data_IF_284362281025
#
_entry.id   IF_284362281025
#
_cell.length_a   1.000
_cell.length_b   1.000
_cell.length_c   1.000
_cell.angle_alpha   90.00
_cell.angle_beta   90.00
_cell.angle_gamma   90.00
#
_symmetry.space_group_name_H-M   'P 1'
#
loop_
_entity.id
_entity.type
_entity.pdbx_description
1 polymer ?
#
# COMPACT_ATOMS: atom_id res chain seq x y z
N UNK A 1 0.65 -18.60 14.28
CA UNK A 1 0.99 -17.64 13.47
C UNK A 1 0.52 -15.84 13.68
N UNK A 2 1.83 -15.53 12.74
CA UNK A 2 1.86 -14.08 12.92
C UNK A 2 1.10 -13.53 11.50
N UNK A 3 0.23 -12.34 11.32
CA UNK A 3 0.04 -11.73 10.60
C UNK A 3 0.49 -10.48 10.72
N UNK A 4 1.76 -9.98 10.24
CA UNK A 4 1.90 -8.56 10.71
C UNK A 4 1.53 -7.27 9.34
N UNK A 5 0.05 -7.04 9.46
CA UNK A 5 -0.29 -5.65 8.72
C UNK A 5 0.26 -4.18 9.10
N UNK A 6 0.50 -4.23 10.35
CA UNK A 6 0.80 -3.36 11.39
C UNK A 6 1.60 -2.28 10.69
N UNK A 7 1.41 -0.94 10.03
CA UNK A 7 2.27 0.18 9.38
C UNK A 7 1.18 1.38 9.48
N UNK A 8 2.06 2.40 9.44
CA UNK A 8 1.56 3.90 8.85
C UNK A 8 2.39 3.76 7.18
N UNK A 9 1.27 3.50 5.96
CA UNK A 9 1.60 3.38 4.88
C UNK A 9 1.39 4.49 4.11
N UNK A 10 2.24 5.20 4.13
CA UNK A 10 1.90 7.03 4.04
C UNK A 10 3.78 7.40 3.13
N UNK A 11 3.88 6.76 1.76
CA UNK A 11 5.27 7.22 0.87
C UNK A 11 5.34 8.37 1.31
N UNK A 12 4.15 9.23 0.20
CA UNK A 12 4.32 10.43 0.29
C UNK A 12 5.16 11.58 1.31
N UNK A 13 4.55 11.26 2.70
CA UNK A 13 4.01 11.79 4.02
C UNK A 13 5.86 11.10 4.75
N UNK A 14 6.21 9.75 4.78
CA UNK A 14 7.51 9.48 5.09
C UNK A 14 8.53 10.17 5.66
N UNK A 15 8.67 11.11 4.56
CA UNK A 15 10.09 11.92 4.00
C UNK A 15 9.88 13.65 5.31
N UNK A 16 8.74 13.13 5.85
CA UNK A 16 8.60 14.73 6.56
C UNK A 16 8.29 14.57 8.02
N UNK A 17 7.97 12.99 8.11
CA UNK A 17 7.85 12.21 9.62
C UNK A 17 9.12 10.72 9.94
N UNK A 18 10.05 11.02 9.42
CA UNK A 18 10.91 9.88 9.30
C UNK A 18 11.09 9.40 10.83
N UNK A 19 10.79 10.10 11.79
CA UNK A 19 10.96 9.43 13.33
C UNK A 19 10.18 8.60 13.21
N UNK A 20 8.96 9.04 13.55
CA UNK A 20 7.52 8.39 13.60
C UNK A 20 7.07 6.99 12.37
N UNK A 21 7.82 7.03 11.31
CA UNK A 21 7.63 5.94 10.22
C UNK A 21 8.48 5.24 10.76
N UNK A 22 9.73 5.56 11.04
CA UNK A 22 10.88 3.94 11.37
C UNK A 22 10.16 3.23 12.93
N UNK A 23 9.72 4.31 13.28
CA UNK A 23 9.34 3.38 14.74
C UNK A 23 8.02 2.44 14.87
N UNK A 24 7.35 3.02 13.50
CA UNK A 24 5.88 2.67 13.36
C UNK A 24 6.06 1.44 12.40
N UNK A 25 6.87 1.42 11.50
CA UNK A 25 7.22 0.71 10.83
C UNK A 25 8.27 -0.50 10.74
N UNK A 26 9.57 0.09 11.31
CA UNK A 26 10.68 -0.57 11.50
C UNK A 26 10.81 -1.41 12.86
N UNK A 27 10.61 -0.22 13.60
CA UNK A 27 11.12 -1.01 14.86
C UNK A 27 9.83 -1.56 16.05
N UNK A 28 9.03 -1.91 15.45
CA UNK A 28 7.39 -2.37 15.92
C UNK A 28 7.64 -3.77 15.09
N UNK A 29 8.12 -3.39 13.98
CA UNK A 29 8.22 -4.86 13.26
C UNK A 29 9.52 -5.74 13.58
N UNK A 30 10.49 -5.31 13.88
CA UNK A 30 11.94 -5.88 15.07
C UNK A 30 11.41 -6.33 16.14
N UNK A 31 10.47 -5.49 16.91
CA UNK A 31 9.61 -6.31 17.79
C UNK A 31 9.26 -7.82 17.97
N UNK A 32 8.05 -7.20 17.08
CA UNK A 32 7.21 -8.48 16.63
C UNK A 32 7.76 -9.71 16.24
N UNK A 33 9.38 -9.87 15.06
CA UNK A 33 10.13 -10.34 15.13
C UNK A 33 10.69 -11.24 16.25
N UNK A 34 11.15 -10.01 17.36
CA UNK A 34 11.81 -10.93 18.21
C UNK A 34 10.79 -11.78 19.07
N UNK A 35 9.83 -11.42 19.53
CA UNK A 35 8.52 -12.15 20.08
C UNK A 35 7.97 -13.08 19.32
N UNK A 36 8.40 -13.51 18.09
CA UNK A 36 7.85 -14.63 17.26
C UNK A 36 9.00 -15.63 17.27
N UNK A 37 10.05 -15.12 17.57
CA UNK A 37 11.04 -15.99 17.97
C UNK A 37 10.73 -16.68 19.26
N UNK A 38 11.44 -15.70 20.19
CA UNK A 38 10.93 -16.32 21.77
C UNK A 38 9.64 -17.21 21.98
N UNK A 39 8.86 -16.54 21.44
CA UNK A 39 7.61 -17.72 21.23
C UNK A 39 7.30 -18.53 20.38
N UNK A 40 8.02 -19.26 19.83
CA UNK A 40 8.59 -20.46 18.23
C UNK A 40 7.35 -20.14 17.90
N UNK A 41 6.99 -19.17 16.70
CA UNK A 41 5.97 -19.04 16.20
C UNK A 41 6.30 -19.63 15.03
N UNK A 42 5.11 -20.29 14.83
CA UNK A 42 5.01 -21.61 13.64
C UNK A 42 5.43 -20.62 11.80
N UNK A 43 4.69 -19.45 11.83
CA UNK A 43 4.81 -18.61 10.63
C UNK A 43 4.67 -17.27 10.70
N UNK A 44 5.39 -16.28 10.36
CA UNK A 44 5.45 -15.22 10.18
C UNK A 44 5.38 -14.55 8.89
N UNK A 45 3.97 -14.10 8.54
CA UNK A 45 3.34 -13.74 7.25
C UNK A 45 3.12 -11.89 7.43
N UNK A 46 4.55 -11.26 6.24
CA UNK A 46 4.67 -9.64 6.45
C UNK A 46 3.81 -9.09 5.09
N UNK A 47 3.01 -8.16 5.27
CA UNK A 47 2.69 -7.08 4.05
C UNK A 47 4.01 -6.30 3.90
N UNK A 48 4.75 -6.71 3.25
CA UNK A 48 5.82 -5.68 2.54
C UNK A 48 5.44 -4.48 1.70
N UNK A 49 5.57 -4.09 0.62
CA UNK A 49 5.22 -3.05 -0.36
C UNK A 49 5.67 -2.87 -1.44
N UNK A 50 5.29 -2.96 -2.63
CA UNK A 50 5.78 -2.93 -4.05
C UNK A 50 6.61 -1.64 -4.06
N UNK A 51 7.06 -0.89 -2.98
CA UNK A 51 7.56 0.43 -2.75
C UNK A 51 8.99 0.15 -2.61
N UNK A 52 9.39 -0.91 -2.52
CA UNK A 52 10.94 -1.36 -2.10
C UNK A 52 11.68 -1.58 -3.59
N UNK A 53 10.81 -2.03 -4.60
CA UNK A 53 11.54 -1.41 -6.22
C UNK A 53 12.07 -0.58 -6.42
N UNK A 54 11.27 0.77 -5.84
CA UNK A 54 11.53 2.35 -6.15
C UNK A 54 11.42 2.88 -7.82
N UNK A 55 12.21 3.41 -7.80
CA UNK A 55 11.95 3.74 -9.61
C UNK A 55 13.52 3.83 -10.74
N UNK A 56 14.10 2.68 -9.95
CA UNK A 56 15.38 2.49 -10.65
C UNK A 56 14.88 1.58 -11.91
N UNK A 57 14.20 0.51 -11.85
CA UNK A 57 13.90 0.10 -13.24
C UNK A 57 12.28 0.29 -13.69
N UNK A 58 12.13 -0.19 -14.96
CA UNK A 58 10.90 -0.58 -15.51
C UNK A 58 9.97 -1.51 -15.59
N UNK A 59 8.51 -1.20 -14.92
CA UNK A 59 7.77 -2.65 -14.58
C UNK A 59 7.49 -3.08 -15.82
N UNK A 60 7.17 -4.51 -15.74
CA UNK A 60 6.48 -4.61 -14.57
C UNK A 60 7.67 -5.27 -13.80
N UNK A 61 7.74 -4.86 -12.56
CA UNK A 61 8.28 -5.49 -11.28
C UNK A 61 8.47 -6.91 -10.93
N UNK A 62 9.50 -8.00 -11.05
CA UNK A 62 9.28 -9.58 -10.76
C UNK A 62 10.20 -9.25 -9.40
N UNK A 63 9.92 -10.21 -8.18
CA UNK A 63 10.66 -10.46 -7.14
C UNK A 63 12.04 -10.90 -7.33
N UNK A 64 12.47 -11.10 -8.20
CA UNK A 64 13.87 -11.25 -8.76
C UNK A 64 14.42 -10.02 -9.00
N UNK A 65 13.81 -8.96 -8.86
CA UNK A 65 14.62 -7.49 -9.03
C UNK A 65 15.55 -7.01 -8.16
N UNK A 66 16.43 -6.17 -7.60
CA UNK A 66 17.00 -5.88 -6.99
C UNK A 66 16.12 -4.33 -6.61
N UNK A 67 16.03 -4.59 -5.07
CA UNK A 67 15.16 -3.38 -4.36
C UNK A 67 15.97 -2.53 -4.21
N UNK A 68 15.24 -1.14 -4.97
CA UNK A 68 15.81 0.16 -4.75
C UNK A 68 14.82 1.44 -4.25
N UNK A 69 14.61 1.22 -2.83
CA UNK A 69 13.49 2.24 -2.07
C UNK A 69 14.26 4.24 -2.75
N UNK A 70 13.16 4.51 -2.52
CA UNK A 70 13.35 6.10 -2.52
C UNK A 70 12.52 6.82 -1.94
N UNK A 71 11.90 6.70 -0.82
CA UNK A 71 11.77 6.80 0.25
C UNK A 71 11.80 6.28 1.31
N UNK A 72 11.80 6.87 2.75
CA UNK A 72 11.50 6.18 4.23
C UNK A 72 10.55 5.25 4.59
N UNK A 73 9.18 4.91 4.08
CA UNK A 73 8.52 3.97 4.45
C UNK A 73 9.09 2.77 3.27
N UNK A 74 9.06 3.30 2.06
CA UNK A 74 9.99 1.91 1.31
C UNK A 74 10.73 1.18 2.07
N UNK A 75 12.17 2.23 2.05
CA UNK A 75 12.93 1.73 3.41
C UNK A 75 13.31 1.05 4.35
N UNK A 76 12.08 1.60 5.26
CA UNK A 76 11.71 0.17 6.49
C UNK A 76 11.04 -1.05 5.85
N UNK A 77 10.21 -1.00 4.98
CA UNK A 77 9.86 -2.40 4.53
C UNK A 77 10.90 -3.45 3.85
N UNK A 78 11.82 -2.67 3.40
CA UNK A 78 12.41 -3.44 2.86
C UNK A 78 13.42 -3.74 4.08
N UNK A 79 14.29 -2.95 5.09
CA UNK A 79 15.09 -3.59 6.43
C UNK A 79 14.28 -4.48 7.26
N UNK A 80 12.30 -4.53 7.05
CA UNK A 80 11.99 -5.65 7.72
C UNK A 80 12.07 -7.36 6.93
N UNK A 81 12.54 -6.89 5.11
CA UNK A 81 12.22 -8.40 4.37
C UNK A 81 13.58 -8.70 4.90
N UNK A 82 14.70 -7.78 4.96
CA UNK A 82 16.55 -8.46 4.81
C UNK A 82 16.02 -8.64 6.95
N UNK A 83 15.32 -8.29 7.86
CA UNK A 83 15.38 -8.82 9.16
C UNK A 83 14.76 -9.98 9.48
N UNK A 84 13.99 -10.53 8.24
CA UNK A 84 12.81 -11.52 8.59
C UNK A 84 13.63 -13.02 7.66
N UNK A 85 14.87 -12.64 6.74
CA UNK A 85 15.62 -13.27 5.96
C UNK A 85 16.51 -13.85 6.82
N UNK A 86 17.08 -12.63 7.77
CA UNK A 86 18.32 -13.31 8.91
C UNK A 86 17.72 -13.97 10.00
N UNK A 87 16.39 -13.73 10.34
CA UNK A 87 15.52 -14.66 11.32
C UNK A 87 15.47 -15.96 11.33
N UNK A 88 15.37 -16.13 9.80
CA UNK A 88 15.05 -17.43 9.42
C UNK A 88 16.08 -18.15 9.43
N UNK A 89 17.21 -17.58 8.63
CA UNK A 89 18.67 -18.45 8.84
C UNK A 89 19.37 -18.49 10.10
N UNK A 90 18.82 -17.71 10.86
CA UNK A 90 19.79 -17.92 12.35
C UNK A 90 18.79 -18.44 13.34
N UNK A 91 17.76 -18.05 13.59
CA UNK A 91 16.51 -18.62 14.58
C UNK A 91 15.53 -19.71 13.68
N UNK A 92 15.39 -20.20 12.85
CA UNK A 92 14.18 -20.53 12.22
C UNK A 92 12.96 -20.51 12.32
N UNK A 93 12.61 -18.42 12.47
CA UNK A 93 11.93 -18.35 12.22
C UNK A 93 11.03 -18.74 10.74
N UNK A 94 10.25 -19.11 10.14
CA UNK A 94 9.58 -19.40 9.14
C UNK A 94 8.93 -18.41 8.58
N UNK A 95 9.04 -17.41 7.33
CA UNK A 95 8.28 -16.17 7.30
C UNK A 95 7.49 -16.51 5.77
N UNK A 96 6.80 -15.65 5.67
CA UNK A 96 6.54 -15.68 4.22
C UNK A 96 6.22 -13.70 3.84
N UNK A 97 6.81 -13.29 2.61
CA UNK A 97 6.59 -11.89 2.62
C UNK A 97 5.69 -11.63 1.31
N UNK A 98 4.62 -10.86 1.40
CA UNK A 98 3.87 -10.78 0.37
C UNK A 98 4.44 -8.83 0.13
N UNK A 99 4.03 -8.89 -1.02
CA UNK A 99 4.43 -7.20 -1.87
C UNK A 99 3.03 -6.87 -2.50
N UNK A 100 2.29 -6.17 -1.31
CA UNK A 100 1.09 -5.91 -1.94
C UNK A 100 0.98 -4.46 -2.60
N UNK A 101 0.10 -4.31 -4.14
CA UNK A 101 0.03 -3.21 -4.69
C UNK A 101 -1.30 -2.34 -4.07
N UNK A 102 -1.08 -1.43 -3.98
CA UNK A 102 -2.53 -0.11 -3.92
C UNK A 102 -3.81 -0.94 -3.27
N UNK A 103 -4.12 -1.66 -2.86
CA UNK A 103 -4.52 -2.44 -2.26
C UNK A 103 -6.56 -1.30 -1.28
N UNK A 104 -7.29 -1.30 -2.04
CA UNK A 104 -8.46 -0.41 -1.86
C UNK A 104 -9.71 -1.37 -1.31
N UNK A 105 -10.64 -0.86 -1.13
CA UNK A 105 -11.97 -1.45 -0.92
C UNK A 105 -12.72 -0.92 0.37
N UNK A 106 -13.51 -1.80 0.67
CA UNK A 106 -14.02 -1.43 2.22
C UNK A 106 -13.32 -1.67 4.01
N UNK A 107 -14.13 -1.10 4.41
CA UNK A 107 -13.22 -0.77 5.84
C UNK A 107 -11.71 0.15 5.82
N UNK A 108 -11.53 0.44 4.76
CA UNK A 108 -10.38 1.74 4.51
C UNK A 108 -10.87 3.11 5.41
N UNK A 109 -9.53 3.22 5.78
CA UNK A 109 -9.42 4.51 6.49
C UNK A 109 -9.83 5.64 5.25
N UNK A 110 -10.44 6.33 4.97
CA UNK A 110 -10.93 7.35 3.88
C UNK A 110 -11.00 8.77 4.81
N UNK A 111 -10.46 8.76 5.73
CA UNK A 111 -10.20 10.51 6.50
C UNK A 111 -9.06 10.36 6.96
N UNK A 112 -8.35 9.85 6.46
CA UNK A 112 -6.49 10.56 6.12
C UNK A 112 -5.91 11.32 5.54
N UNK A 113 -5.94 12.47 4.80
CA UNK A 113 -5.21 12.98 3.97
C UNK A 113 -3.77 13.03 3.43
N UNK A 114 -3.02 11.77 3.53
CA UNK A 114 -2.08 11.45 3.54
C UNK A 114 -1.59 10.24 2.42
N UNK A 115 -2.74 9.41 2.87
CA UNK A 115 -2.74 7.80 2.28
C UNK A 115 -3.56 7.34 1.52
N UNK A 116 -2.97 6.38 0.64
CA UNK A 116 -3.76 5.89 -0.46
C UNK A 116 -5.02 6.78 -1.03
N UNK A 117 -4.47 6.93 -2.36
CA UNK A 117 -5.30 7.80 -3.46
C UNK A 117 -6.78 7.86 -3.14
N UNK A 118 -7.42 6.51 -3.50
CA UNK A 118 -9.03 6.40 -3.59
C UNK A 118 -9.69 6.47 -2.36
N UNK A 119 -9.10 6.14 -1.31
CA UNK A 119 -9.49 6.92 0.04
C UNK A 119 -9.45 8.38 0.17
N UNK A 120 -8.32 8.86 -0.16
CA UNK A 120 -8.37 10.55 -0.63
C UNK A 120 -9.54 11.33 -0.99
N UNK A 121 -10.08 10.60 -2.59
CA UNK A 121 -11.06 10.85 -3.26
C UNK A 121 -12.10 10.60 -2.94
N UNK A 122 -12.23 9.59 -2.08
CA UNK A 122 -13.90 9.17 -1.54
C UNK A 122 -14.07 10.31 -0.39
N UNK A 123 -13.14 10.53 0.68
CA UNK A 123 -13.14 11.45 1.60
C UNK A 123 -13.53 13.01 0.42
N UNK A 124 -13.03 13.38 -0.30
CA UNK A 124 -13.85 14.42 -0.89
C UNK A 124 -14.81 14.38 -1.81
N UNK A 125 -14.83 13.60 -2.02
CA UNK A 125 -16.25 13.32 -3.27
C UNK A 125 -17.35 13.21 -2.25
N UNK A 126 -17.69 12.59 -1.03
CA UNK A 126 -18.09 12.41 0.18
C UNK A 126 -18.80 13.85 0.78
N UNK A 127 -17.80 14.72 0.41
CA UNK A 127 -17.77 16.22 0.65
C UNK A 127 -18.34 17.14 -0.08
N UNK A 128 -18.40 17.04 -1.47
CA UNK A 128 -18.70 17.40 -2.57
C UNK A 128 -17.41 18.44 -3.10
N UNK A 129 -16.15 18.03 -2.33
CA UNK A 129 -14.60 18.38 -2.93
C UNK A 129 -14.63 18.00 -3.94
N UNK A 130 -13.78 18.49 -4.83
CA UNK A 130 -12.98 18.32 -6.14
C UNK A 130 -11.92 17.53 -5.56
N UNK A 131 -11.46 15.79 -5.96
CA UNK A 131 -10.38 15.28 -6.39
C UNK A 131 -9.26 15.53 -6.16
N UNK A 132 -8.33 15.70 -6.11
CA UNK A 132 -7.25 16.27 -5.74
C UNK A 132 -5.69 15.44 -6.66
N UNK A 133 -5.17 15.47 -7.56
CA UNK A 133 -4.14 14.88 -8.29
C UNK A 133 -2.96 15.58 -7.93
N UNK A 134 -1.97 14.90 -7.43
CA UNK A 134 -0.22 15.73 -7.67
C UNK A 134 0.31 15.50 -9.14
N UNK A 135 0.39 16.21 -9.75
CA UNK A 135 1.25 16.06 -10.59
C UNK A 135 0.02 16.25 -11.94
N UNK A 136 0.33 15.34 -13.12
CA UNK A 136 -0.33 15.88 -14.24
C UNK A 136 -1.08 14.61 -14.70
N UNK A 137 -1.27 13.61 -13.48
CA UNK A 137 -2.11 12.36 -13.38
C UNK A 137 -1.73 10.99 -14.50
N UNK A 138 -0.61 11.59 -14.99
CA UNK A 138 0.07 9.92 -16.00
C UNK A 138 0.63 9.03 -15.14
N UNK A 139 0.77 9.34 -13.96
CA UNK A 139 1.34 8.07 -13.23
C UNK A 139 1.19 6.75 -12.81
N UNK A 140 0.95 6.04 -13.14
CA UNK A 140 0.38 4.69 -13.50
C UNK A 140 0.59 3.69 -12.32
N UNK A 141 -0.31 3.06 -12.05
CA UNK A 141 -0.41 2.35 -10.65
C UNK A 141 -1.28 1.15 -11.32
N UNK A 142 -1.29 -0.06 -10.72
CA UNK A 142 -2.39 -1.19 -9.93
C UNK A 142 -3.11 -1.21 -9.46
N UNK A 143 -4.11 -1.66 -9.30
CA UNK A 143 -4.86 -1.45 -8.09
C UNK A 143 -5.83 -2.69 -7.68
N UNK A 144 -5.76 -3.08 -6.45
CA UNK A 144 -6.28 -4.63 -5.83
C UNK A 144 -7.38 -4.37 -4.91
N UNK A 145 -8.54 -5.15 -5.37
CA UNK A 145 -9.95 -4.89 -3.76
C UNK A 145 -9.29 -5.46 -3.16
N UNK A 146 -9.32 -5.51 -1.35
CA UNK A 146 -9.25 -5.85 -0.46
C UNK A 146 -9.83 -7.39 -0.90
N UNK A 147 -10.65 -7.71 -1.34
CA UNK A 147 -11.17 -9.33 -1.21
C UNK A 147 -10.82 -10.11 -2.42
N UNK A 148 -10.20 -9.80 -3.24
CA UNK A 148 -9.17 -10.76 -3.86
C UNK A 148 -7.45 -10.91 -3.17
N UNK A 149 -7.22 -10.42 -1.91
CA UNK A 149 -6.01 -10.73 -1.01
C UNK A 149 -6.29 -11.53 0.18
N UNK A 150 -7.76 -11.56 0.45
CA UNK A 150 -7.70 -12.69 2.06
C UNK A 150 -7.23 -14.02 1.63
N UNK A 151 -8.03 -14.30 0.91
CA UNK A 151 -7.51 -15.77 0.29
C UNK A 151 -6.09 -16.02 0.45
N UNK A 152 -5.43 -15.16 -0.70
CA UNK A 152 -4.14 -15.31 -0.75
C UNK A 152 -3.02 -15.13 0.21
N UNK A 153 -3.12 -14.23 1.49
CA UNK A 153 -3.14 -13.84 2.76
C UNK A 153 -2.85 -14.83 3.82
N UNK A 154 -4.24 -15.85 3.72
CA UNK A 154 -4.41 -16.83 4.35
C UNK A 154 -3.14 -17.96 3.57
N UNK A 155 -3.31 -17.90 2.75
CA UNK A 155 -2.65 -18.92 1.45
C UNK A 155 -1.07 -19.08 1.89
N UNK A 156 -0.69 -17.60 2.04
CA UNK A 156 0.97 -17.47 2.86
C UNK A 156 1.00 -18.01 3.79
N UNK A 157 0.17 -18.40 4.70
CA UNK A 157 0.17 -18.74 5.95
C UNK A 157 0.22 -20.67 6.12
N UNK A 158 -0.68 -21.39 5.30
CA UNK A 158 -1.16 -23.05 5.25
C UNK A 158 -0.17 -23.36 4.62
N UNK A 159 0.64 -22.76 3.04
CA UNK A 159 1.20 -23.58 2.21
C UNK A 159 2.64 -23.19 3.07
N UNK A 160 3.29 -24.92 2.94
CA UNK A 160 4.64 -25.05 2.86
C UNK A 160 5.97 -24.45 1.91
N UNK A 161 5.04 -24.51 0.32
CA UNK A 161 5.65 -24.04 -0.61
C UNK A 161 5.71 -22.42 -0.77
N UNK A 162 5.32 -22.02 0.30
CA UNK A 162 5.52 -20.62 1.05
C UNK A 162 6.53 -19.73 1.72
N UNK A 163 7.16 -21.15 2.54
CA UNK A 163 8.18 -20.52 2.81
C UNK A 163 9.94 -20.32 3.06
N UNK A 164 9.91 -18.83 3.17
CA UNK A 164 10.89 -18.49 3.16
C UNK A 164 10.73 -17.21 1.56
N UNK A 165 9.54 -17.69 0.94
CA UNK A 165 9.08 -16.65 -0.43
C UNK A 165 9.20 -15.62 0.23
N UNK A 166 9.17 -14.53 -1.27
CA UNK A 166 8.68 -12.75 -1.30
C UNK A 166 7.94 -12.96 -2.73
N UNK A 167 6.72 -12.88 -2.46
CA UNK A 167 5.34 -13.14 -3.48
C UNK A 167 4.58 -11.59 -3.96
N UNK A 168 4.85 -10.95 -5.37
CA UNK A 168 4.41 -9.59 -5.22
C UNK A 168 2.62 -10.10 -5.56
N UNK A 169 2.04 -9.53 -4.83
CA UNK A 169 0.51 -9.72 -4.91
C UNK A 169 -0.32 -8.42 -5.51
N UNK A 170 -1.31 -8.45 -6.25
CA UNK A 170 -2.03 -7.93 -7.20
C UNK A 170 -2.36 -7.42 -8.32
N UNK A 171 -2.92 -6.15 -8.43
CA UNK A 171 -3.76 -5.59 -9.54
C UNK A 171 -3.14 -6.38 -11.19
N UNK A 172 -3.81 -6.69 -11.93
CA UNK A 172 -3.21 -7.20 -12.87
C UNK A 172 -3.18 -5.97 -14.40
N UNK A 173 -4.27 -5.08 -14.07
CA UNK A 173 -4.61 -3.81 -14.99
C UNK A 173 -4.14 -2.20 -14.30
N UNK A 174 -3.15 -2.19 -15.28
CA UNK A 174 -2.46 -0.89 -15.23
C UNK A 174 -3.75 0.74 -15.35
N UNK A 175 -3.50 1.20 -14.71
CA UNK A 175 -4.61 2.70 -14.52
C UNK A 175 -3.64 4.16 -14.73
N UNK A 176 -3.88 4.47 -15.35
CA UNK A 176 -2.74 6.05 -15.12
C UNK A 176 -3.75 6.46 -13.26
N UNK A 177 -3.33 7.67 -12.97
CA UNK A 177 -4.02 8.25 -11.94
C UNK A 177 -5.61 9.08 -12.80
N UNK A 178 -5.46 9.47 -13.72
CA UNK A 178 -6.24 10.61 -14.48
C UNK A 178 -7.42 9.17 -14.40
N UNK A 179 -7.10 8.05 -14.91
CA UNK A 179 -8.05 7.04 -15.55
C UNK A 179 -9.04 6.88 -14.08
N UNK A 180 -8.23 6.14 -13.21
CA UNK A 180 -8.72 6.24 -12.08
C UNK A 180 -9.87 6.88 -10.77
N UNK A 181 -9.47 8.33 -11.15
CA UNK A 181 -9.84 9.49 -10.81
C UNK A 181 -11.74 9.50 -11.74
N UNK A 182 -10.91 9.24 -12.88
CA UNK A 182 -12.23 9.31 -13.66
C UNK A 182 -13.39 8.28 -13.71
N UNK A 183 -12.98 7.03 -13.36
CA UNK A 183 -13.81 5.84 -12.96
C UNK A 183 -14.65 6.01 -11.87
N UNK A 184 -13.65 6.71 -10.56
CA UNK A 184 -14.64 6.80 -9.30
C UNK A 184 -15.70 8.33 -9.67
N UNK A 185 -14.74 9.30 -10.40
CA UNK A 185 -16.30 10.21 -10.26
C UNK A 185 -17.54 9.77 -11.23
N UNK A 186 -17.37 8.91 -11.87
CA UNK A 186 -18.32 8.28 -12.91
C UNK A 186 -19.02 7.32 -11.75
N UNK A 187 -18.27 6.37 -10.95
CA UNK A 187 -19.39 5.41 -9.91
C UNK A 187 -19.94 6.62 -9.40
N UNK A 188 -19.57 7.71 -8.64
CA UNK A 188 -20.28 8.57 -7.49
C UNK A 188 -21.45 9.18 -8.46
N UNK A 189 -21.82 9.50 -10.01
CA UNK A 189 -22.81 9.84 -10.48
C UNK A 189 -22.18 11.85 -10.54
N UNK A 190 -21.26 12.19 -9.85
CA UNK A 190 -20.81 14.04 -9.26
C UNK A 190 -20.41 14.40 -10.79
N UNK A 191 -20.34 15.76 -10.96
CA UNK A 191 -19.88 16.22 -12.04
C UNK A 191 -18.97 16.87 -10.95
N UNK A 192 -18.11 16.47 -10.91
CA UNK A 192 -16.35 17.36 -10.22
C UNK A 192 -15.47 16.99 -10.85
N UNK A 193 -14.62 17.51 -11.16
CA UNK A 193 -13.27 17.84 -11.61
C UNK A 193 -12.13 17.50 -11.04
N UNK A 194 -11.40 16.75 -10.83
CA UNK A 194 -10.01 16.95 -11.07
C UNK A 194 -9.13 18.34 -10.74
N UNK A 195 -8.64 18.67 -9.92
CA UNK A 195 -7.48 19.81 -9.19
C UNK A 195 -6.56 19.19 -9.35
N UNK A 196 -5.28 19.53 -10.28
CA UNK A 196 -3.93 18.91 -10.13
C UNK A 196 -3.30 19.71 -9.60
N UNK A 197 -2.41 19.11 -8.59
CA UNK A 197 -1.68 19.97 -7.55
C UNK A 197 -0.29 20.30 -7.67
N UNK A 198 0.61 20.42 -7.53
CA UNK A 198 2.16 20.67 -8.02
C UNK A 198 2.79 19.20 -7.52
N UNK A 199 3.70 18.65 -8.64
CA UNK A 199 4.10 17.60 -8.35
C UNK A 199 5.38 16.86 -7.15
N UNK A 200 4.73 15.55 -6.48
CA UNK A 200 5.66 15.52 -5.54
C UNK A 200 6.78 14.12 -5.80
N UNK A 201 7.51 13.84 -4.96
CA UNK A 201 8.81 12.89 -5.27
C UNK A 201 7.47 11.85 -5.46
N UNK A 202 7.16 10.67 -6.10
CA UNK A 202 6.99 9.28 -6.43
C UNK A 202 7.44 8.90 -7.46
N UNK A 203 7.39 7.49 -7.67
CA UNK A 203 7.60 6.47 -8.94
C UNK A 203 6.43 6.53 -9.82
N UNK A 204 6.89 7.12 -11.08
CA UNK A 204 5.93 7.58 -11.94
C UNK A 204 5.04 5.86 -12.46
N UNK A 205 5.84 4.93 -12.80
CA UNK A 205 5.68 4.07 -12.87
C UNK A 205 5.57 2.62 -11.92
N UNK A 206 4.24 1.90 -11.79
CA UNK A 206 4.30 1.09 -10.65
C UNK A 206 3.37 -0.15 -10.74
N UNK A 207 3.79 -1.30 -11.16
CA UNK A 207 3.05 -2.62 -11.42
C UNK A 207 4.03 -3.75 -11.41
N UNK A 208 3.29 -4.78 -11.26
CA UNK A 208 4.11 -5.77 -11.02
C UNK A 208 3.56 -7.16 -11.24
N UNK A 209 4.92 -8.07 -11.88
CA UNK A 209 4.10 -10.04 -11.97
C UNK A 209 3.47 -10.09 -11.09
N UNK A 210 2.42 -10.90 -11.52
CA UNK A 210 1.18 -11.67 -10.62
C UNK A 210 1.82 -13.36 -10.71
N UNK A 211 2.23 -13.73 -11.75
CA UNK A 211 2.15 -15.16 -11.77
C UNK A 211 2.73 -16.09 -10.50
N UNK A 212 4.04 -15.47 -9.68
CA UNK A 212 3.99 -15.97 -8.62
C UNK A 212 3.05 -16.23 -7.52
N UNK A 213 1.96 -15.12 -7.09
CA UNK A 213 0.75 -14.99 -6.58
C UNK A 213 -0.17 -15.87 -7.12
N UNK A 214 -0.48 -16.08 -8.44
CA UNK A 214 -1.51 -17.25 -8.93
C UNK A 214 -1.20 -18.32 -8.37
N UNK A 215 0.44 -18.97 -8.74
CA UNK A 215 0.60 -20.58 -8.62
C UNK A 215 1.11 -20.83 -6.65
N UNK A 216 1.14 -19.62 -5.68
CA UNK A 216 1.91 -20.09 -4.74
C UNK A 216 0.89 -19.72 -3.78
N UNK A 217 0.17 -18.80 -4.28
CA UNK A 217 -1.21 -18.18 -3.04
C UNK A 217 -2.74 -17.77 -3.45
N UNK A 218 -3.04 -19.00 -4.81
CA UNK A 218 -3.91 -19.20 -5.19
C UNK A 218 -4.48 -17.74 -6.02
N UNK A 219 -4.01 -16.55 -6.28
CA UNK A 219 -4.68 -15.84 -6.47
C UNK A 219 -5.36 -15.61 -7.24
N UNK A 220 -6.18 -14.92 -7.68
CA UNK A 220 -7.54 -14.61 -8.95
C UNK A 220 -7.84 -12.91 -8.08
N UNK A 221 -7.93 -12.33 -10.17
CA UNK A 221 -8.12 -11.03 -10.04
C UNK A 221 -9.89 -11.24 -10.27
N UNK A 222 -10.84 -10.69 -9.63
CA UNK A 222 -12.26 -11.05 -9.21
C UNK A 222 -13.10 -10.04 -9.45
N UNK A 223 -12.24 -8.59 -8.72
CA UNK A 223 -13.22 -7.21 -8.68
C UNK A 223 -12.20 -6.04 -9.85
N UNK A 224 -12.69 -5.67 -10.84
CA UNK A 224 -11.99 -4.56 -11.27
C UNK A 224 -12.27 -3.58 -10.65
N UNK A 225 -11.65 -2.80 -11.39
CA UNK A 225 -11.52 -1.14 -11.04
C UNK A 225 -12.80 -0.23 -10.31
N UNK A 226 -14.08 -0.61 -11.12
CA UNK A 226 -15.31 0.13 -11.31
C UNK A 226 -15.68 -0.75 -10.30
N UNK A 227 -16.08 -1.60 -10.35
CA UNK A 227 -17.07 -2.85 -9.55
C UNK A 227 -16.21 -2.67 -8.21
N UNK A 228 -15.24 -2.26 -7.54
CA UNK A 228 -14.61 -2.00 -6.69
C UNK A 228 -14.77 -0.93 -5.88
N UNK A 229 -14.57 -0.21 -7.10
CA UNK A 229 -14.72 1.61 -6.40
C UNK A 229 -16.47 1.90 -6.35
N UNK A 230 -17.33 1.07 -6.76
CA UNK A 230 -18.83 1.53 -6.72
C UNK A 230 -19.26 1.00 -5.20
N UNK A 231 -18.47 -0.87 -5.02
CA UNK A 231 -18.78 -1.32 -3.74
C UNK A 231 -18.29 -0.24 -2.57
N UNK A 232 -17.23 0.48 -2.68
CA UNK A 232 -16.51 0.81 -1.68
C UNK A 232 -16.69 2.63 -1.25
N UNK A 233 -18.10 3.25 -2.42
CA UNK A 233 -18.67 4.01 -2.47
C UNK A 233 -19.80 4.05 -1.21
N UNK A 234 -20.47 2.76 -2.22
CA UNK A 234 -22.04 2.48 -1.42
C UNK A 234 -21.66 2.25 -0.06
N UNK A 235 -20.34 1.58 0.67
CA UNK A 235 -19.47 1.26 2.22
C UNK A 235 -19.77 3.08 2.58
N UNK A 236 -19.29 3.87 1.58
CA UNK A 236 -18.37 4.98 2.17
C UNK A 236 -19.82 5.92 2.40
N UNK A 237 -20.62 6.00 1.72
CA UNK A 237 -21.63 7.08 2.30
C UNK A 237 -22.48 6.53 3.43
N UNK A 238 -22.37 5.35 3.89
CA UNK A 238 -22.61 5.04 5.10
C UNK A 238 -22.20 5.48 5.97
N UNK A 239 -20.76 5.76 5.85
CA UNK A 239 -19.91 5.87 7.00
C UNK A 239 -20.45 7.22 7.68
N UNK A 240 -20.13 7.52 9.34
CA UNK A 240 -20.08 8.79 9.99
C UNK A 240 -19.35 9.71 9.43
N UNK A 241 -20.07 11.16 9.43
CA UNK A 241 -19.06 11.94 9.01
C UNK A 241 -18.07 12.19 10.52
N UNK A 242 -17.03 12.01 9.50
CA UNK A 242 -15.65 12.49 10.55
C UNK A 242 -14.39 13.72 9.70
N UNK A 243 -14.33 14.16 10.98
CA UNK A 243 -12.96 15.73 10.54
C UNK A 243 -11.98 14.66 9.90
N UNK A 244 -11.52 15.03 8.81
CA UNK A 244 -10.33 14.42 8.37
C UNK A 244 -8.91 14.84 9.05
N UNK A 245 -8.08 13.68 9.01
CA UNK A 245 -7.42 13.69 10.10
C UNK A 245 -6.02 14.57 9.17
N UNK A 246 -5.29 15.52 10.22
CA UNK A 246 -4.20 15.95 9.48
C UNK A 246 -2.63 15.74 10.62
N UNK A 247 -1.91 15.76 9.80
CA UNK A 247 -0.85 15.89 10.59
C UNK A 247 -0.64 16.99 11.81
N UNK A 248 -0.67 17.00 13.35
CA UNK A 248 -0.52 18.18 13.25
C UNK A 248 0.53 18.95 13.40
N UNK A 249 1.79 18.51 13.38
CA UNK A 249 3.36 18.78 13.26
C UNK A 249 4.47 17.82 12.84
N UNK A 250 4.94 18.22 11.30
CA UNK A 250 5.82 17.55 10.60
C UNK A 250 7.19 17.70 11.69
N UNK A 251 8.11 16.50 11.34
CA UNK A 251 9.50 16.75 12.19
C UNK A 251 10.47 17.48 10.86
N UNK A 252 9.79 17.18 9.46
CA UNK A 252 10.41 18.00 8.93
C UNK A 252 9.07 19.21 8.01
N UNK A 253 9.55 20.70 8.01
CA UNK A 253 8.81 21.31 6.65
C UNK A 253 9.41 21.44 6.01
N UNK A 254 10.75 21.72 5.90
CA UNK A 254 11.88 21.98 4.49
C UNK A 254 11.51 20.61 3.32
N UNK A 255 10.89 21.70 2.11
CA UNK A 255 10.35 20.62 1.06
C UNK A 255 8.99 20.13 1.22
N UNK A 256 8.53 20.47 2.01
CA UNK A 256 7.06 19.74 2.34
C UNK A 256 5.97 20.74 1.05
N UNK A 257 5.11 19.74 0.76
CA UNK A 257 4.24 20.39 -0.59
C UNK A 257 3.06 21.41 -0.20
N UNK A 258 2.77 22.46 -0.70
CA UNK A 258 2.03 23.88 -0.19
C UNK A 258 0.27 23.16 0.21
N UNK A 259 -0.10 21.92 -0.76
CA UNK A 259 -1.19 21.24 -0.10
C UNK A 259 -0.92 20.36 1.28
N UNK A 260 -0.52 20.32 1.55
CA UNK A 260 -0.14 19.74 3.33
C UNK A 260 0.22 20.65 4.30
N UNK A 261 0.84 21.99 3.98
CA UNK A 261 0.67 22.67 5.18
C UNK A 261 -0.74 23.77 5.71
N UNK A 262 -1.59 23.56 4.87
CA UNK A 262 -2.98 23.93 5.78
C UNK A 262 -3.92 23.02 5.95
#
# INVERSE_FOLDING_TARGET
IVYHFAAYAAEGLSPFIRKYNYDNNLITSTNLITCSIQYNVSRFVFASSMSVYGDKYKPPFSEDMKQAPIDPYAVAKYAVEMDLEIAFKQHGLNYTIVRPHNFYGINQNIWDKYRNVLGIWMYQLLNKQNPTIFGDGSQVRAFSYVDDSVLPFWNASQKNSCIGEIINLGGIKEHTINDACNVLINVTGQNLKPVHLEARHETKYAWSTWEKSVKLLDFKHQVDLEEGLSKMWEWAKKQPNRERFIWPKYELNKGIYDYWKN
#
